data_IF_274625775955
#
_entry.id   IF_274625775955
#
_cell.length_a   1.000
_cell.length_b   1.000
_cell.length_c   1.000
_cell.angle_alpha   90.00
_cell.angle_beta   90.00
_cell.angle_gamma   90.00
#
_symmetry.space_group_name_H-M   'P 1'
#
loop_
_entity.id
_entity.type
_entity.pdbx_description
1 polymer ?
#
# COMPACT_ATOMS: atom_id res chain seq x y z
N UNK A 1 27.13 9.95 -13.17
CA UNK A 1 25.88 10.62 -12.09
C UNK A 1 24.42 9.78 -12.48
N UNK A 2 23.74 8.80 -11.49
CA UNK A 2 23.11 7.72 -12.15
C UNK A 2 22.12 8.59 -11.29
N UNK A 3 20.77 9.12 -12.07
CA UNK A 3 19.43 9.52 -11.59
C UNK A 3 18.75 9.03 -10.70
N UNK A 4 18.78 9.31 -9.28
CA UNK A 4 17.83 8.06 -8.81
C UNK A 4 16.92 9.03 -8.81
N UNK A 5 16.06 8.44 -9.89
CA UNK A 5 14.32 9.01 -10.26
C UNK A 5 13.57 7.83 -10.88
N UNK A 6 13.38 7.14 -9.92
CA UNK A 6 12.29 5.90 -10.67
C UNK A 6 10.82 5.54 -9.81
N UNK A 7 11.06 5.32 -8.55
CA UNK A 7 9.45 4.76 -7.63
C UNK A 7 8.84 5.87 -7.78
N UNK A 8 9.26 7.39 -7.32
CA UNK A 8 8.71 8.77 -7.37
C UNK A 8 7.60 9.31 -8.41
N UNK A 9 7.74 8.51 -9.72
CA UNK A 9 6.54 8.78 -10.94
C UNK A 9 5.08 8.94 -10.72
N UNK A 10 5.13 8.31 -9.16
CA UNK A 10 3.62 9.39 -9.21
C UNK A 10 4.14 10.82 -7.99
N UNK A 11 5.09 11.50 -7.89
CA UNK A 11 5.25 12.76 -7.19
C UNK A 11 5.48 13.60 -8.00
N UNK A 12 5.27 14.59 -8.27
CA UNK A 12 5.39 15.74 -9.31
C UNK A 12 5.34 16.95 -8.81
N UNK A 13 6.03 17.78 -8.24
CA UNK A 13 5.85 19.28 -7.47
C UNK A 13 4.94 19.74 -6.54
N UNK A 14 5.43 19.80 -5.81
CA UNK A 14 6.36 21.39 -5.44
C UNK A 14 6.00 22.60 -4.51
N UNK A 15 6.69 22.85 -3.43
CA UNK A 15 6.42 24.63 -3.51
C UNK A 15 6.03 24.20 -1.98
N UNK A 16 7.00 24.67 -1.05
CA UNK A 16 7.39 26.43 -0.34
C UNK A 16 6.44 26.42 0.97
N UNK A 17 6.53 26.95 1.89
CA UNK A 17 6.75 27.93 3.07
C UNK A 17 6.25 28.34 4.24
N UNK A 18 7.07 27.91 5.53
CA UNK A 18 7.22 28.88 6.49
C UNK A 18 5.11 29.73 7.31
N UNK A 19 5.36 29.08 8.29
CA UNK A 19 5.72 29.68 9.69
C UNK A 19 5.51 29.21 11.17
N UNK A 20 6.14 29.55 11.41
CA UNK A 20 6.66 29.17 13.47
C UNK A 20 5.48 30.78 13.93
N UNK A 21 4.96 29.94 15.07
CA UNK A 21 4.63 30.50 15.86
C UNK A 21 4.78 30.39 17.73
N UNK A 22 5.49 30.56 18.05
CA UNK A 22 5.80 30.58 19.45
C UNK A 22 4.61 31.02 20.43
N UNK A 23 4.03 30.23 21.00
CA UNK A 23 3.51 30.74 22.14
C UNK A 23 4.21 29.85 23.88
N UNK A 24 4.22 31.16 24.31
CA UNK A 24 4.54 30.96 25.71
C UNK A 24 3.64 29.86 27.13
N UNK A 25 4.33 29.15 27.87
CA UNK A 25 4.13 28.93 28.89
C UNK A 25 3.46 29.63 29.78
N UNK A 26 2.18 29.05 30.74
CA UNK A 26 1.75 29.67 31.72
C UNK A 26 1.51 28.25 32.79
N UNK A 27 2.17 28.64 33.63
CA UNK A 27 2.45 27.46 34.77
C UNK A 27 1.39 27.53 35.80
N UNK A 28 0.42 27.04 36.04
CA UNK A 28 -0.94 26.88 37.22
C UNK A 28 -0.26 26.51 38.94
N UNK A 29 -1.29 27.37 39.06
CA UNK A 29 -0.65 27.17 40.86
C UNK A 29 -1.67 25.89 41.48
N UNK A 30 -0.94 25.20 42.33
CA UNK A 30 -1.34 23.85 43.06
C UNK A 30 -2.30 24.65 43.89
N UNK A 31 -3.86 24.36 44.12
CA UNK A 31 -4.67 24.67 45.50
C UNK A 31 -4.75 22.79 45.90
N UNK A 32 -3.96 22.52 46.77
CA UNK A 32 -4.34 21.40 47.35
C UNK A 32 -5.78 21.19 48.19
N UNK A 33 -6.78 20.34 47.74
CA UNK A 33 -8.18 19.85 48.51
C UNK A 33 -8.12 18.89 49.67
N UNK A 34 -8.53 19.19 50.79
CA UNK A 34 -8.53 18.01 51.85
C UNK A 34 -9.53 16.90 51.28
N UNK A 35 -8.98 15.76 51.94
CA UNK A 35 -9.53 14.63 51.38
C UNK A 35 -11.02 14.25 52.22
N UNK A 36 -12.19 14.09 52.10
CA UNK A 36 -13.50 13.36 52.74
C UNK A 36 -13.27 11.96 52.41
N UNK A 37 -13.29 11.10 53.61
CA UNK A 37 -14.28 10.21 53.75
C UNK A 37 -14.06 8.74 52.92
N UNK A 38 -13.65 7.77 52.62
CA UNK A 38 -13.92 6.48 52.79
C UNK A 38 -15.41 6.06 52.38
N UNK A 39 -16.21 6.10 51.42
CA UNK A 39 -17.65 5.33 50.74
C UNK A 39 -16.93 4.37 49.85
N UNK A 40 -17.33 3.31 50.21
CA UNK A 40 -16.96 2.37 48.52
C UNK A 40 -17.72 2.68 47.75
N UNK A 41 -17.61 3.06 46.39
CA UNK A 41 -17.93 3.82 45.24
C UNK A 41 -17.58 2.48 44.18
N UNK A 42 -19.30 2.15 43.98
CA UNK A 42 -19.07 0.66 43.04
C UNK A 42 -17.88 1.37 41.87
N UNK A 43 -16.76 0.06 41.63
CA UNK A 43 -16.12 0.20 40.96
C UNK A 43 -16.98 0.27 38.96
N UNK A 44 -16.36 0.91 38.41
CA UNK A 44 -17.11 0.99 36.66
C UNK A 44 -16.60 -0.61 36.34
N UNK A 45 -17.28 -1.21 35.59
CA UNK A 45 -16.59 -2.58 34.90
C UNK A 45 -15.08 -2.17 34.33
N UNK A 46 -14.39 -2.79 34.58
CA UNK A 46 -12.77 -2.69 34.00
C UNK A 46 -13.40 -2.87 32.53
N UNK A 47 -13.04 -1.31 31.44
CA UNK A 47 -12.74 -1.85 30.26
C UNK A 47 -12.38 -3.19 29.73
N UNK A 48 -13.17 -4.26 28.91
CA UNK A 48 -12.54 -5.18 28.83
C UNK A 48 -11.98 -5.07 27.82
N UNK A 49 -10.81 -5.20 28.24
CA UNK A 49 -9.10 -6.01 27.29
C UNK A 49 -9.71 -6.36 25.87
N UNK A 50 -9.30 -4.75 24.78
CA UNK A 50 -9.36 -5.76 23.42
C UNK A 50 -8.86 -7.45 23.32
N UNK A 51 -9.96 -8.02 22.61
CA UNK A 51 -9.36 -9.07 21.98
C UNK A 51 -7.44 -9.05 21.73
N UNK A 52 -7.11 -9.99 22.16
CA UNK A 52 -5.85 -10.26 21.61
C UNK A 52 -5.64 -11.04 20.29
N UNK A 53 -5.28 -10.06 19.43
CA UNK A 53 -5.28 -10.79 18.12
C UNK A 53 -3.96 -11.57 18.21
N UNK A 54 -4.27 -12.73 17.57
CA UNK A 54 -3.05 -13.84 17.49
C UNK A 54 -2.62 -13.52 15.90
N UNK A 55 -1.44 -12.55 15.94
CA UNK A 55 -0.24 -11.88 14.28
C UNK A 55 -0.28 -13.25 13.98
N UNK A 56 0.39 -14.15 13.95
CA UNK A 56 0.71 -15.36 13.52
C UNK A 56 -0.67 -15.82 12.88
N UNK A 57 -1.63 -16.15 13.46
CA UNK A 57 -2.67 -17.01 12.70
C UNK A 57 -2.97 -15.86 12.01
N UNK A 58 -3.61 -14.56 11.75
CA UNK A 58 -3.61 -12.94 10.62
C UNK A 58 -2.73 -13.26 9.64
N UNK A 59 -1.20 -13.62 9.88
CA UNK A 59 -0.45 -13.47 9.13
C UNK A 59 -0.36 -14.30 7.99
N UNK A 60 -0.41 -16.07 8.69
CA UNK A 60 -0.73 -17.16 8.27
C UNK A 60 -2.13 -17.17 7.59
N UNK A 61 -3.44 -16.38 7.59
CA UNK A 61 -4.64 -16.53 7.09
C UNK A 61 -4.24 -15.12 5.59
N UNK A 62 -3.51 -13.84 5.95
CA UNK A 62 -2.97 -12.70 4.97
C UNK A 62 -2.32 -13.44 3.68
N UNK A 63 -1.14 -14.58 4.28
CA UNK A 63 -0.45 -15.44 3.14
C UNK A 63 -1.16 -16.15 2.29
N UNK A 64 -2.40 -17.04 2.87
CA UNK A 64 -3.42 -17.58 1.86
C UNK A 64 -4.24 -17.17 0.97
N UNK A 65 -4.71 -16.03 1.56
CA UNK A 65 -5.70 -14.99 0.72
C UNK A 65 -5.01 -14.31 -0.50
N UNK A 66 -3.18 -14.23 0.07
CA UNK A 66 -2.72 -13.25 -1.35
C UNK A 66 -2.41 -14.48 -2.13
N UNK A 67 -2.17 -15.97 -1.65
CA UNK A 67 -1.71 -17.34 -2.74
C UNK A 67 -3.08 -17.67 -3.14
N UNK A 68 -4.12 -17.53 -2.86
CA UNK A 68 -5.27 -17.91 -3.15
C UNK A 68 -5.61 -17.05 -4.91
N UNK A 69 -4.72 -15.71 -4.62
CA UNK A 69 -5.11 -15.13 -6.10
C UNK A 69 -4.48 -15.37 -7.49
N UNK A 70 -4.85 -16.43 -8.00
CA UNK A 70 -4.57 -16.60 -9.28
C UNK A 70 -4.10 -15.70 -10.31
N UNK A 71 -5.71 -15.38 -10.33
CA UNK A 71 -5.46 -14.30 -11.44
C UNK A 71 -6.66 -13.56 -10.89
N UNK A 72 -6.95 -11.92 -10.98
CA UNK A 72 -7.53 -11.02 -10.84
C UNK A 72 -8.04 -9.83 -11.71
N UNK A 73 -9.03 -9.25 -11.91
CA UNK A 73 -9.45 -8.51 -13.06
C UNK A 73 -10.26 -7.64 -11.70
N UNK A 74 -9.78 -6.28 -11.61
CA UNK A 74 -11.02 -5.50 -10.70
C UNK A 74 -10.97 -3.89 -11.25
N UNK A 75 -11.98 -3.24 -11.06
CA UNK A 75 -11.65 -1.28 -10.75
C UNK A 75 -10.78 -1.13 -9.87
N UNK A 76 -9.95 -0.25 -10.09
CA UNK A 76 -8.92 0.27 -9.04
C UNK A 76 -9.33 1.98 -9.27
N UNK A 77 -9.12 2.40 -7.75
CA UNK A 77 -9.16 3.94 -7.85
C UNK A 77 -7.93 4.00 -6.62
N UNK A 78 -6.70 5.10 -7.28
CA UNK A 78 -5.31 5.40 -6.48
C UNK A 78 -5.85 7.06 -6.38
N UNK A 79 -5.07 7.15 -4.76
CA UNK A 79 -5.11 8.28 -4.17
C UNK A 79 -3.08 8.56 -3.47
N UNK A 80 -2.65 9.55 -4.28
CA UNK A 80 -1.26 9.97 -3.83
C UNK A 80 -1.41 10.92 -2.80
N UNK A 81 -0.12 11.28 -2.40
CA UNK A 81 0.40 12.09 -1.09
C UNK A 81 -0.53 13.19 -1.02
N UNK A 82 -0.80 13.76 -2.52
CA UNK A 82 -0.99 15.37 -2.94
C UNK A 82 -2.73 15.29 -3.18
N UNK A 83 -3.18 14.18 -1.98
CA UNK A 83 -4.65 14.15 -2.56
C UNK A 83 -5.30 13.56 -4.18
N UNK A 84 -4.21 14.02 -4.74
CA UNK A 84 -5.15 13.72 -6.51
C UNK A 84 -5.52 12.00 -6.67
N UNK A 85 -6.75 11.76 -7.40
CA UNK A 85 -6.87 10.37 -7.43
C UNK A 85 -7.18 10.09 -8.91
N UNK A 86 -6.71 9.04 -9.34
CA UNK A 86 -6.81 8.72 -10.48
C UNK A 86 -7.45 6.86 -10.62
N UNK A 87 -8.38 6.82 -11.56
CA UNK A 87 -8.76 5.43 -11.38
C UNK A 87 -8.82 4.37 -12.94
N UNK A 88 -8.87 3.52 -12.87
CA UNK A 88 -8.82 2.41 -14.17
C UNK A 88 -9.24 0.97 -13.69
N UNK A 89 -8.30 0.27 -14.69
CA UNK A 89 -8.72 -1.44 -14.37
C UNK A 89 -7.36 -2.07 -14.11
N UNK A 90 -7.55 -2.87 -13.26
CA UNK A 90 -6.27 -3.69 -12.75
C UNK A 90 -6.69 -4.69 -13.48
N UNK A 91 -5.50 -5.34 -14.45
CA UNK A 91 -5.30 -7.00 -14.41
C UNK A 91 -4.20 -7.70 -13.85
N UNK A 92 -4.26 -9.25 -13.18
CA UNK A 92 -3.38 -9.66 -12.42
C UNK A 92 -3.44 -11.20 -13.14
N UNK A 93 -2.00 -11.84 -13.37
CA UNK A 93 -2.30 -13.05 -13.62
C UNK A 93 -0.98 -13.87 -13.34
N UNK A 94 -1.04 -14.15 -11.98
CA UNK A 94 0.48 -15.01 -11.13
C UNK A 94 1.46 -15.91 -11.97
N UNK A 95 2.72 -16.24 -11.79
CA UNK A 95 3.20 -15.27 -11.67
C UNK A 95 3.51 -13.94 -12.54
N UNK A 96 3.69 -13.24 -12.01
CA UNK A 96 4.55 -11.79 -12.30
C UNK A 96 3.69 -11.28 -13.20
N UNK A 97 2.14 -11.41 -13.32
CA UNK A 97 2.02 -10.60 -14.85
C UNK A 97 0.98 -9.55 -14.33
N UNK A 98 1.12 -8.15 -14.32
CA UNK A 98 -0.19 -7.14 -14.09
C UNK A 98 -0.23 -6.28 -15.08
N UNK A 99 -1.12 -5.59 -14.90
CA UNK A 99 -1.24 -4.31 -15.59
C UNK A 99 -2.28 -3.07 -15.07
N UNK A 100 -1.82 -2.28 -14.60
CA UNK A 100 -2.76 -1.19 -14.04
C UNK A 100 -2.56 -0.16 -15.80
N UNK A 101 -4.18 -0.46 -15.79
CA UNK A 101 -4.72 0.40 -17.38
C UNK A 101 -5.34 1.59 -16.53
N UNK A 102 -4.76 2.85 -16.57
CA UNK A 102 -5.41 3.96 -15.86
C UNK A 102 -6.73 4.70 -17.22
N UNK A 103 -7.78 5.12 -16.52
CA UNK A 103 -8.43 5.58 -17.01
C UNK A 103 -8.30 7.44 -17.94
N UNK A 104 -8.83 7.41 -18.82
CA UNK A 104 -8.56 9.40 -19.12
C UNK A 104 -9.04 10.22 -17.93
N UNK A 105 -8.44 11.30 -17.80
CA UNK A 105 -7.33 11.72 -18.38
C UNK A 105 -6.01 11.30 -18.25
N UNK A 106 -5.88 10.41 -17.36
CA UNK A 106 -4.44 9.77 -16.93
C UNK A 106 -3.79 9.47 -18.13
N UNK A 107 -2.12 10.00 -18.42
CA UNK A 107 -1.77 9.14 -19.43
C UNK A 107 -0.77 7.88 -18.92
N UNK A 108 -0.45 7.65 -17.96
CA UNK A 108 -0.17 6.48 -17.40
C UNK A 108 -0.66 5.00 -17.73
N UNK A 109 0.42 4.15 -17.62
CA UNK A 109 0.11 2.59 -18.23
C UNK A 109 1.28 1.91 -17.15
N UNK A 110 0.71 1.17 -16.19
CA UNK A 110 2.12 -0.14 -15.96
C UNK A 110 1.70 -1.64 -16.26
N UNK A 111 2.87 -1.92 -16.77
CA UNK A 111 2.95 -3.51 -16.86
C UNK A 111 3.98 -3.55 -16.84
N UNK A 112 3.66 -5.70 -16.29
CA UNK A 112 4.55 -6.14 -15.51
C UNK A 112 4.78 -7.93 -15.89
N UNK A 113 5.71 -7.84 -17.08
CA UNK A 113 5.57 -9.50 -18.16
C UNK A 113 6.00 -10.75 -17.25
N UNK A 114 6.33 -10.33 -16.13
CA UNK A 114 7.11 -11.98 -15.42
C UNK A 114 8.39 -11.64 -15.02
N UNK A 115 9.43 -10.89 -15.69
CA UNK A 115 10.53 -10.22 -15.02
C UNK A 115 10.78 -8.88 -14.67
N UNK A 116 9.83 -8.19 -15.92
CA UNK A 116 10.35 -6.39 -15.57
C UNK A 116 9.40 -6.29 -15.54
N UNK A 117 9.11 -4.54 -14.79
CA UNK A 117 7.84 -4.13 -14.52
C UNK A 117 8.18 -2.68 -15.54
N UNK A 118 6.82 -1.64 -16.17
CA UNK A 118 7.22 -1.21 -17.37
C UNK A 118 6.34 0.29 -16.71
N UNK A 119 6.97 1.05 -16.50
CA UNK A 119 5.91 2.46 -16.19
C UNK A 119 5.87 3.26 -17.38
N UNK A 120 5.01 3.82 -18.19
CA UNK A 120 4.56 4.14 -19.41
C UNK A 120 4.05 5.95 -19.39
N UNK A 121 4.32 6.86 -19.84
CA UNK A 121 3.58 8.10 -20.13
C UNK A 121 3.57 8.19 -21.23
N UNK A 122 2.50 8.08 -21.49
CA UNK A 122 1.62 8.00 -23.40
C UNK A 122 1.55 9.22 -23.60
N UNK A 123 1.77 10.09 -23.17
CA UNK A 123 1.85 11.71 -23.64
C UNK A 123 3.31 12.51 -23.48
N UNK A 124 4.09 11.55 -22.85
CA UNK A 124 5.36 12.45 -23.16
C UNK A 124 6.13 10.74 -24.04
N UNK A 125 5.25 10.04 -24.13
CA UNK A 125 6.43 8.81 -24.50
C UNK A 125 7.43 8.39 -24.18
N UNK A 126 7.54 7.89 -22.86
CA UNK A 126 8.31 7.81 -22.07
C UNK A 126 8.10 6.59 -21.58
N UNK A 127 9.16 5.34 -20.94
CA UNK A 127 9.07 4.36 -20.21
C UNK A 127 10.02 3.93 -19.57
N UNK A 128 9.77 3.74 -18.23
CA UNK A 128 10.88 3.43 -17.52
C UNK A 128 10.72 1.60 -16.98
N UNK A 129 11.85 1.22 -17.09
CA UNK A 129 11.58 -0.44 -16.85
C UNK A 129 12.39 -0.73 -15.70
N UNK A 130 11.61 -1.41 -14.32
CA UNK A 130 12.38 -1.85 -13.64
C UNK A 130 12.10 -3.79 -13.01
N UNK A 131 13.34 -4.42 -12.91
CA UNK A 131 12.87 -5.64 -12.17
C UNK A 131 11.68 -6.04 -11.20
N UNK A 132 10.63 -6.54 -11.20
CA UNK A 132 9.40 -6.58 -10.57
C UNK A 132 9.97 -7.07 -9.10
N UNK A 133 11.05 -7.83 -8.65
CA UNK A 133 11.67 -7.86 -7.31
C UNK A 133 12.56 -7.06 -6.56
N UNK A 134 12.31 -5.57 -7.08
CA UNK A 134 13.13 -4.62 -6.72
C UNK A 134 11.70 -3.51 -6.28
N UNK A 135 10.36 -3.81 -7.30
CA UNK A 135 9.50 -3.08 -6.48
C UNK A 135 8.58 -3.40 -5.53
N UNK A 136 7.79 -1.79 -5.07
CA UNK A 136 6.56 -2.87 -3.77
C UNK A 136 5.54 -3.87 -4.66
N UNK A 137 5.10 -4.37 -5.62
CA UNK A 137 4.39 -4.40 -6.33
C UNK A 137 4.84 -6.17 -6.33
N UNK A 138 6.13 -6.39 -5.70
CA UNK A 138 6.18 -7.68 -5.94
C UNK A 138 5.55 -8.83 -4.57
N UNK A 139 4.77 -8.40 -3.63
CA UNK A 139 4.25 -8.61 -2.83
C UNK A 139 2.72 -9.56 -3.49
N UNK A 140 2.47 -8.42 -4.64
CA UNK A 140 0.84 -9.42 -5.84
C UNK A 140 1.89 -10.39 -6.42
N UNK A 141 3.20 -10.52 -7.13
CA UNK A 141 3.38 -11.03 -7.81
C UNK A 141 4.18 -12.49 -7.65
N UNK A 142 4.68 -12.41 -6.40
CA UNK A 142 5.49 -13.10 -6.35
C UNK A 142 4.46 -14.81 -6.63
N UNK A 143 4.99 -16.00 -6.80
CA UNK A 143 4.64 -17.02 -7.52
C UNK A 143 3.88 -17.98 -5.79
N UNK A 144 4.39 -17.87 -5.09
CA UNK A 144 4.63 -17.99 -3.72
C UNK A 144 4.98 -16.59 -2.92
N UNK A 145 3.99 -16.29 -1.64
CA UNK A 145 4.13 -15.34 -1.03
C UNK A 145 3.70 -15.65 0.55
N UNK A 146 5.04 -15.04 1.42
CA UNK A 146 5.53 -15.60 2.58
C UNK A 146 5.98 -14.46 3.38
N UNK A 147 4.70 -13.39 3.95
CA UNK A 147 4.89 -11.98 3.84
C UNK A 147 6.37 -12.09 5.03
N UNK A 148 5.76 -12.97 6.29
CA UNK A 148 7.13 -12.89 7.14
C UNK A 148 8.34 -13.60 7.05
N UNK A 149 8.67 -14.14 5.36
CA UNK A 149 10.39 -14.53 5.16
C UNK A 149 10.46 -13.36 4.21
N UNK A 150 9.35 -12.97 3.55
CA UNK A 150 9.79 -11.53 2.42
C UNK A 150 9.91 -10.50 2.94
N UNK A 151 9.55 -9.80 3.75
CA UNK A 151 9.56 -8.77 4.42
C UNK A 151 9.46 -8.75 6.36
N UNK A 152 9.46 -7.51 6.34
CA UNK A 152 9.35 -7.59 8.01
C UNK A 152 7.67 -7.17 8.86
N UNK A 153 7.32 -8.28 9.24
CA UNK A 153 6.14 -7.90 9.90
C UNK A 153 5.76 -6.82 10.71
N UNK A 154 5.19 -5.57 10.56
CA UNK A 154 5.44 -4.56 11.76
C UNK A 154 4.47 -4.97 12.97
N UNK A 155 3.41 -4.80 11.79
CA UNK A 155 2.14 -4.69 12.61
C UNK A 155 1.04 -5.81 12.95
N UNK A 156 0.45 -5.84 13.17
CA UNK A 156 -1.27 -6.47 12.95
C UNK A 156 -2.11 -5.25 13.73
N UNK A 157 -3.62 -5.12 12.98
CA UNK A 157 -4.61 -4.80 13.60
C UNK A 157 -5.97 -4.85 12.86
N UNK A 158 -6.78 -4.62 13.24
CA UNK A 158 -8.20 -5.02 12.93
C UNK A 158 -9.07 -4.09 13.31
N UNK A 159 -10.24 -3.48 13.08
CA UNK A 159 -11.38 -2.88 13.34
C UNK A 159 -12.64 -3.46 12.65
N UNK A 160 -13.89 -2.84 12.64
CA UNK A 160 -15.39 -3.53 12.12
C UNK A 160 -15.15 -3.56 10.66
N UNK A 161 -14.23 -3.08 9.72
CA UNK A 161 -14.18 -3.21 8.36
C UNK A 161 -12.79 -4.29 7.66
N UNK A 162 -11.84 -3.89 8.30
CA UNK A 162 -10.48 -4.22 7.82
C UNK A 162 -9.72 -5.22 8.62
N UNK A 163 -9.00 -6.26 8.45
CA UNK A 163 -7.66 -6.70 9.11
C UNK A 163 -6.76 -6.27 8.10
N UNK A 164 -5.92 -5.54 8.79
CA UNK A 164 -4.37 -4.68 8.69
C UNK A 164 -3.44 -5.63 8.66
N UNK A 165 -2.75 -5.80 8.11
CA UNK A 165 -1.09 -6.49 7.69
C UNK A 165 -0.39 -5.34 7.56
N UNK A 166 0.49 -4.74 8.51
CA UNK A 166 1.84 -3.76 7.94
C UNK A 166 3.21 -4.46 7.46
N UNK A 167 3.16 -4.24 6.66
CA UNK A 167 4.96 -5.03 6.89
C UNK A 167 5.99 -3.91 6.17
N UNK A 168 6.90 -4.16 6.26
CA UNK A 168 8.67 -3.27 6.03
C UNK A 168 9.25 -4.17 4.71
N UNK A 169 9.46 -3.50 3.89
CA UNK A 169 10.57 -4.36 2.68
C UNK A 169 11.98 -3.17 2.83
N UNK A 170 12.81 -3.52 2.65
CA UNK A 170 14.35 -2.95 2.45
C UNK A 170 15.02 -3.18 1.31
N UNK A 171 14.22 -3.87 0.43
CA UNK A 171 14.95 -4.43 -0.41
C UNK A 171 13.78 -4.03 -1.68
N UNK A 172 13.14 -2.73 -1.81
CA UNK A 172 12.54 -1.97 -2.45
C UNK A 172 13.99 -1.13 -3.32
N UNK A 173 13.61 -1.06 -5.17
CA UNK A 173 14.25 0.18 -5.61
C UNK A 173 14.17 1.82 -4.68
N UNK A 174 15.07 2.59 -4.05
CA UNK A 174 14.63 3.78 -3.41
C UNK A 174 15.02 3.71 -2.22
N UNK A 175 15.04 2.22 -1.42
CA UNK A 175 14.67 2.59 0.16
C UNK A 175 13.76 1.49 0.70
N UNK A 176 13.79 1.70 2.11
CA UNK A 176 13.03 1.20 2.99
C UNK A 176 11.36 1.47 2.51
N UNK A 177 10.52 0.40 1.72
CA UNK A 177 9.07 0.62 1.71
C UNK A 177 7.91 -0.06 2.79
N UNK A 178 7.00 0.76 3.42
CA UNK A 178 6.24 0.21 4.35
C UNK A 178 4.61 -0.15 3.61
N UNK A 179 4.15 -1.23 3.75
CA UNK A 179 3.01 -1.37 3.25
C UNK A 179 2.36 -1.94 4.10
N UNK A 180 1.05 -0.82 3.65
CA UNK A 180 -0.24 -1.82 4.87
C UNK A 180 -1.22 -2.65 3.71
N UNK A 181 -1.29 -3.65 4.04
CA UNK A 181 -2.50 -4.49 3.33
C UNK A 181 -3.48 -4.62 4.08
N UNK A 182 -4.99 -4.61 3.58
CA UNK A 182 -6.23 -4.20 3.86
C UNK A 182 -6.90 -5.25 3.88
N UNK A 183 -7.69 -6.32 4.27
CA UNK A 183 -8.37 -7.44 4.53
C UNK A 183 -9.37 -7.09 4.32
N UNK A 184 -10.57 -7.40 3.99
CA UNK A 184 -11.96 -7.36 4.48
C UNK A 184 -12.17 -8.26 5.63
N UNK A 185 -12.89 -7.87 6.85
CA UNK A 185 -12.76 -8.11 7.76
C UNK A 185 -14.01 -9.16 7.51
N UNK A 186 -15.06 -9.54 6.64
CA UNK A 186 -15.97 -10.55 6.44
C UNK A 186 -15.63 -11.71 5.52
N UNK A 187 -14.67 -11.50 4.64
CA UNK A 187 -14.63 -12.43 3.63
C UNK A 187 -12.71 -12.53 3.56
N UNK A 188 -11.93 -11.91 3.98
CA UNK A 188 -10.59 -11.92 4.32
C UNK A 188 -9.84 -11.63 2.83
N UNK A 189 -10.65 -11.20 1.95
CA UNK A 189 -9.84 -10.82 0.48
C UNK A 189 -9.51 -9.70 0.50
N UNK A 190 -8.30 -9.36 -0.05
CA UNK A 190 -7.47 -8.06 -0.13
C UNK A 190 -8.27 -6.79 -1.06
N UNK A 191 -8.74 -5.96 -0.67
CA UNK A 191 -9.21 -4.89 -0.65
C UNK A 191 -8.99 -3.15 -1.03
N UNK A 192 -7.58 -3.19 -0.67
CA UNK A 192 -6.76 -1.97 -0.62
C UNK A 192 -5.51 -2.48 0.47
N UNK A 193 -4.44 -1.38 -0.57
CA UNK A 193 -2.86 -1.22 0.63
C UNK A 193 -2.68 -0.06 0.07
N UNK A 194 -1.22 0.49 0.73
CA UNK A 194 -1.16 1.73 0.70
C UNK A 194 0.71 1.52 1.26
N UNK A 195 1.21 2.15 -0.16
CA UNK A 195 2.42 2.32 -0.51
C UNK A 195 3.09 3.40 0.43
N UNK A 196 4.36 3.42 0.88
CA UNK A 196 4.29 4.51 1.64
C UNK A 196 6.38 4.22 1.60
N UNK A 197 6.76 5.43 0.60
CA UNK A 197 8.40 4.91 0.46
C UNK A 197 9.16 5.55 1.07
N UNK A 198 10.26 5.68 1.10
CA UNK A 198 11.24 6.20 1.85
C UNK A 198 11.36 7.78 2.05
N UNK A 199 10.88 8.30 1.08
CA UNK A 199 11.01 9.57 1.10
C UNK A 199 9.21 9.73 1.89
N UNK A 200 8.50 9.09 2.47
CA UNK A 200 7.33 9.53 3.33
C UNK A 200 6.44 9.81 2.25
N UNK A 201 6.58 9.38 0.77
CA UNK A 201 5.57 9.43 -0.23
C UNK A 201 4.32 8.27 0.28
N UNK A 202 2.98 8.85 -0.24
CA UNK A 202 1.92 7.74 0.22
C UNK A 202 1.54 7.21 -0.90
N UNK A 203 1.46 6.20 -1.26
CA UNK A 203 0.39 5.81 -2.52
C UNK A 203 -0.99 4.71 -2.30
N UNK A 204 -2.09 5.33 -2.03
CA UNK A 204 -3.20 4.44 -1.75
C UNK A 204 -4.50 3.32 -3.12
N UNK A 205 -4.17 2.07 -2.63
CA UNK A 205 -5.04 1.66 -4.14
C UNK A 205 -6.10 0.61 -3.51
N UNK A 206 -7.62 1.14 -3.90
CA UNK A 206 -8.39 0.55 -3.56
C UNK A 206 -9.21 0.01 -4.55
N UNK A 207 -9.33 -1.60 -4.52
CA UNK A 207 -10.00 -2.32 -4.94
C UNK A 207 -11.88 -2.36 -5.21
N UNK A 208 -11.80 -2.34 -6.20
CA UNK A 208 -13.89 -2.57 -6.26
C UNK A 208 -14.08 -3.54 -7.28
N UNK A 209 -14.83 -4.64 -7.63
CA UNK A 209 -15.54 -5.42 -8.72
C UNK A 209 -14.66 -6.08 -9.14
N UNK A 210 -14.06 -7.03 -7.56
CA UNK A 210 -13.27 -7.76 -7.76
C UNK A 210 -13.67 -9.10 -8.08
N UNK A 211 -13.04 -9.62 -9.77
CA UNK A 211 -13.44 -11.01 -10.04
C UNK A 211 -12.05 -11.51 -10.14
N UNK A 212 -12.21 -12.81 -9.13
CA UNK A 212 -10.89 -14.24 -9.45
C UNK A 212 -11.41 -15.21 -10.68
N UNK A 213 -12.66 -15.17 -11.10
CA UNK A 213 -12.71 -16.20 -11.62
C UNK A 213 -12.37 -15.73 -13.21
N UNK A 214 -12.23 -15.06 -14.00
CA UNK A 214 -11.90 -14.21 -15.46
C UNK A 214 -10.45 -14.59 -15.25
N UNK A 215 -10.00 -15.46 -16.61
CA UNK A 215 -8.63 -14.80 -16.77
C UNK A 215 -8.16 -13.98 -17.98
N UNK A 216 -7.08 -12.86 -17.32
CA UNK A 216 -6.62 -11.94 -18.39
C UNK A 216 -6.02 -12.55 -19.63
N UNK A 217 -6.40 -11.96 -20.54
CA UNK A 217 -5.70 -12.10 -21.77
C UNK A 217 -4.40 -12.06 -21.81
N UNK A 218 -2.81 -12.87 -22.20
CA UNK A 218 -2.00 -12.78 -22.27
C UNK A 218 -1.05 -11.40 -22.86
N UNK A 219 -1.95 -11.08 -23.89
CA UNK A 219 -1.70 -9.77 -24.79
C UNK A 219 -1.56 -8.64 -24.16
N UNK A 220 -2.53 -8.65 -22.95
CA UNK A 220 -2.24 -7.21 -21.56
C UNK A 220 -0.90 -7.68 -21.01
N UNK A 221 0.38 -8.40 -21.07
CA UNK A 221 0.45 -8.51 -20.43
C UNK A 221 2.24 -8.12 -21.16
N UNK A 222 2.00 -7.95 -22.12
CA UNK A 222 3.82 -7.44 -23.11
C UNK A 222 3.85 -5.98 -22.79
N UNK A 223 4.93 -5.80 -22.52
CA UNK A 223 5.70 -4.83 -22.48
C UNK A 223 6.70 -4.97 -23.81
N UNK A 224 6.34 -3.46 -24.34
CA UNK A 224 6.78 -3.40 -25.64
C UNK A 224 8.64 -2.62 -25.44
N UNK A 225 9.70 -3.22 -25.85
CA UNK A 225 11.15 -2.47 -25.26
C UNK A 225 11.63 -1.53 -26.67
N UNK A 226 11.34 -2.08 -27.69
CA UNK A 226 11.72 -1.17 -29.36
C UNK A 226 11.16 0.42 -28.98
N UNK A 227 9.96 0.71 -28.67
CA UNK A 227 9.54 1.70 -28.65
C UNK A 227 10.14 2.80 -27.98
N UNK A 228 11.12 2.79 -26.99
CA UNK A 228 11.56 3.69 -25.90
C UNK A 228 13.09 3.46 -26.08
N UNK A 229 13.99 3.50 -27.37
CA UNK A 229 15.55 3.51 -27.01
C UNK A 229 15.27 5.02 -27.40
N UNK A 230 15.75 5.43 -26.56
CA UNK A 230 16.13 6.99 -26.46
C UNK A 230 17.36 7.35 -27.45
N UNK A 231 17.84 7.84 -28.43
CA UNK A 231 18.82 8.63 -28.99
C UNK A 231 19.55 9.12 -28.60
#
# INVERSE_FOLDING_TARGET
MVKALALSVLFIFSGSIWCIAEAQQGAPLQIAPRAPASGARPQPPSPANPPVIDQGAVVRQANAALNGITSLIADFSQTNNLGQNTSGRLYLQRPGRLRFEYAAPSPLEIVADGTSLAIRNKRLNTQDVYFIRQTPLKFLLKANINLAQDTSVINVSSDADFVIVRVEDKSTFGGTTKIDLFFRASDFVLSQWIVMDAQGGETRVRLSNIDQTKRPERSLFVINYERYETP
#
